data_IF_369984711486
#
_entry.id   IF_369984711486
#
_cell.length_a   1.000
_cell.length_b   1.000
_cell.length_c   1.000
_cell.angle_alpha   90.00
_cell.angle_beta   90.00
_cell.angle_gamma   90.00
#
_symmetry.space_group_name_H-M   'P 1'
#
loop_
_entity.id
_entity.type
_entity.pdbx_description
1 polymer ?
#
# COMPACT_ATOMS: atom_id res chain seq x y z
N UNK A 1 -19.25 -7.20 19.28
CA UNK A 1 -20.30 -6.96 20.17
C UNK A 1 -19.64 -7.56 21.41
N UNK A 2 -20.00 -6.86 22.94
CA UNK A 2 -20.33 -7.03 23.71
C UNK A 2 -21.64 -7.90 24.20
N UNK A 3 -21.47 -8.47 25.28
CA UNK A 3 -22.69 -10.00 25.58
C UNK A 3 -23.85 -8.39 26.03
N UNK A 4 -24.06 -7.63 25.51
CA UNK A 4 -25.07 -6.68 25.75
C UNK A 4 -25.68 -6.76 24.26
N UNK A 5 -25.04 -6.76 23.47
CA UNK A 5 -25.10 -6.66 21.81
C UNK A 5 -24.26 -5.14 21.48
N UNK A 6 -24.20 -3.96 22.52
CA UNK A 6 -23.54 -2.91 21.92
C UNK A 6 -21.84 -3.16 21.24
N UNK A 7 -21.57 -2.25 20.78
CA UNK A 7 -20.46 -2.35 19.77
C UNK A 7 -19.32 -1.11 20.87
N UNK A 8 -18.31 -1.44 21.23
CA UNK A 8 -17.38 -1.01 21.35
C UNK A 8 -16.53 0.06 20.73
N UNK A 9 -16.67 1.84 20.88
CA UNK A 9 -16.06 2.63 19.90
C UNK A 9 -15.04 2.18 19.99
N UNK A 10 -14.45 1.93 18.57
CA UNK A 10 -12.58 1.95 18.16
C UNK A 10 -12.46 3.69 18.03
N UNK A 11 -11.20 3.78 17.89
CA UNK A 11 -10.74 5.25 17.54
C UNK A 11 -9.80 4.74 15.59
N UNK A 12 -10.96 5.33 15.13
CA UNK A 12 -10.55 5.51 13.69
C UNK A 12 -9.36 6.90 13.46
N UNK A 13 -7.96 6.27 13.04
CA UNK A 13 -7.01 7.19 12.79
C UNK A 13 -7.01 6.91 11.42
N UNK A 14 -7.16 7.92 10.06
CA UNK A 14 -6.66 7.84 8.85
C UNK A 14 -5.64 9.20 8.71
N UNK A 15 -4.71 8.37 7.95
CA UNK A 15 -3.28 8.98 7.76
C UNK A 15 -3.04 9.04 5.98
N UNK A 16 -2.52 10.46 6.23
CA UNK A 16 -1.96 10.57 4.81
C UNK A 16 -0.51 10.41 4.25
N UNK A 17 -0.15 9.35 3.44
CA UNK A 17 1.10 8.97 3.34
C UNK A 17 2.06 10.00 3.72
N UNK A 18 3.13 9.86 3.39
CA UNK A 18 4.37 10.79 3.38
C UNK A 18 4.39 11.09 1.99
N UNK A 19 4.36 12.09 2.29
CA UNK A 19 5.04 13.06 1.02
C UNK A 19 3.15 13.08 -0.28
N UNK A 20 2.38 13.21 0.87
CA UNK A 20 0.87 13.40 0.39
C UNK A 20 0.20 14.31 1.04
N UNK A 21 -0.88 14.94 0.35
CA UNK A 21 -1.76 15.95 0.88
C UNK A 21 -1.41 16.80 2.11
N UNK A 22 -1.69 16.37 3.27
CA UNK A 22 -1.30 17.18 4.30
C UNK A 22 -0.11 16.86 5.39
N UNK A 23 0.17 15.41 4.77
CA UNK A 23 1.47 15.05 5.33
C UNK A 23 2.80 16.04 4.56
N UNK A 24 4.06 15.78 5.49
CA UNK A 24 5.21 16.54 5.03
C UNK A 24 5.40 15.96 3.89
N UNK A 25 6.97 16.71 2.76
CA UNK A 25 7.08 16.38 1.72
C UNK A 25 8.80 16.34 1.62
N UNK A 26 9.10 15.55 2.29
CA UNK A 26 10.86 15.71 1.72
C UNK A 26 11.08 14.78 1.02
N UNK A 27 12.15 15.47 0.58
CA UNK A 27 13.08 15.05 -0.72
C UNK A 27 12.84 13.56 -1.07
N UNK A 28 12.43 13.21 -2.20
CA UNK A 28 12.36 11.92 -2.58
C UNK A 28 13.66 11.67 -2.80
N UNK A 29 13.96 10.17 -2.06
CA UNK A 29 15.02 9.56 -2.66
C UNK A 29 15.50 8.42 -3.13
N UNK A 30 14.27 7.74 -2.84
CA UNK A 30 14.03 6.58 -3.35
C UNK A 30 14.24 6.04 -5.05
N UNK A 31 13.87 7.13 -5.88
CA UNK A 31 14.52 6.93 -7.54
C UNK A 31 13.51 6.69 -7.88
N UNK A 32 14.09 5.54 -8.96
CA UNK A 32 12.84 4.15 -9.96
C UNK A 32 13.34 3.47 -9.20
N UNK A 33 13.62 3.10 -8.01
CA UNK A 33 13.89 1.52 -7.71
C UNK A 33 12.71 1.70 -6.88
N UNK A 34 11.86 0.54 -6.84
CA UNK A 34 10.23 0.15 -6.45
C UNK A 34 10.24 -0.07 -5.13
N UNK A 35 11.65 -1.43 -4.18
CA UNK A 35 11.76 -1.68 -3.11
C UNK A 35 12.30 -0.57 -2.18
N UNK A 36 12.79 0.28 -2.71
CA UNK A 36 13.25 1.54 -1.99
C UNK A 36 11.65 2.37 -1.86
N UNK A 37 11.37 2.54 -3.04
CA UNK A 37 9.96 3.25 -3.15
C UNK A 37 9.18 2.70 -1.95
N UNK A 38 9.05 1.47 -1.71
CA UNK A 38 7.83 0.14 -0.65
C UNK A 38 8.52 0.69 0.80
N UNK A 39 9.81 0.34 0.46
CA UNK A 39 10.37 0.85 2.49
C UNK A 39 10.22 2.40 2.37
N UNK A 40 10.22 2.97 1.94
CA UNK A 40 10.20 4.62 2.07
C UNK A 40 8.86 4.94 2.12
N UNK A 41 7.58 4.30 2.40
CA UNK A 41 6.15 4.54 2.33
C UNK A 41 5.69 3.33 3.64
N UNK A 42 6.40 2.43 4.47
CA UNK A 42 6.20 1.35 4.80
C UNK A 42 6.89 2.34 6.39
N UNK A 43 8.19 2.56 6.48
CA UNK A 43 8.95 2.84 7.36
C UNK A 43 8.60 3.98 7.75
N UNK A 44 8.22 4.84 6.53
CA UNK A 44 7.40 6.28 7.07
C UNK A 44 6.10 5.77 8.25
N UNK A 45 5.38 4.90 7.82
CA UNK A 45 3.99 4.40 8.72
C UNK A 45 4.11 4.32 9.73
N UNK A 46 5.57 3.13 9.61
CA UNK A 46 5.93 2.45 11.12
C UNK A 46 6.86 3.90 12.01
N UNK A 47 7.20 4.72 11.63
CA UNK A 47 7.81 5.69 12.64
C UNK A 47 6.68 6.40 12.78
N UNK A 48 5.64 7.32 11.87
CA UNK A 48 4.30 7.16 12.98
C UNK A 48 3.48 6.78 13.56
N UNK A 49 3.35 5.39 13.88
CA UNK A 49 2.79 4.62 14.07
C UNK A 49 3.07 4.46 15.98
N UNK A 50 5.04 4.40 15.56
CA UNK A 50 5.77 4.34 16.72
C UNK A 50 5.48 5.91 17.53
N UNK A 51 5.68 6.94 17.36
CA UNK A 51 5.68 7.91 17.20
C UNK A 51 4.18 8.10 18.01
N UNK A 52 3.25 7.62 17.64
CA UNK A 52 1.66 8.07 18.28
C UNK A 52 1.41 7.04 19.53
N UNK A 53 2.36 6.44 19.71
CA UNK A 53 2.51 5.47 20.86
C UNK A 53 1.48 4.10 20.68
N UNK A 54 1.06 3.90 19.68
CA UNK A 54 0.22 2.93 19.32
C UNK A 54 0.78 1.54 18.62
N UNK A 55 0.94 0.83 19.77
CA UNK A 55 2.08 -0.72 20.21
C UNK A 55 1.04 -1.50 19.09
N UNK A 56 -0.01 -1.77 19.04
CA UNK A 56 -0.36 -2.82 18.06
C UNK A 56 -2.04 -2.44 17.58
N UNK A 57 -2.12 -2.61 16.31
CA UNK A 57 -3.50 -1.73 15.37
C UNK A 57 -4.44 -2.95 14.62
N UNK A 58 -5.67 -2.01 13.82
CA UNK A 58 -6.17 -3.23 12.88
C UNK A 58 -5.96 -2.02 11.77
N UNK A 59 -5.13 -2.57 10.89
CA UNK A 59 -4.78 -1.99 9.71
C UNK A 59 -6.01 -2.30 8.66
N UNK A 60 -6.49 -1.26 8.21
CA UNK A 60 -6.95 -1.17 7.01
C UNK A 60 -6.44 -0.37 5.81
N UNK A 61 -6.00 -0.81 4.75
CA UNK A 61 -5.76 -0.73 3.29
C UNK A 61 -6.63 -0.68 2.03
N UNK A 62 -6.77 0.61 1.38
CA UNK A 62 -7.87 0.63 0.17
C UNK A 62 -7.03 0.78 -1.25
N UNK A 63 -7.82 0.55 -2.58
CA UNK A 63 -6.51 0.33 -3.38
C UNK A 63 -5.35 0.24 -3.18
N UNK A 64 -4.48 1.48 -3.37
CA UNK A 64 -3.07 1.71 -3.43
C UNK A 64 -2.62 1.23 -2.07
N UNK A 65 -3.24 2.04 -0.88
CA UNK A 65 -2.80 1.64 0.62
C UNK A 65 -3.31 -0.05 0.89
N UNK A 66 -3.82 -0.62 0.27
CA UNK A 66 -3.93 -2.05 0.49
C UNK A 66 -2.57 -2.56 0.03
N UNK A 67 -1.63 -2.27 -1.02
CA UNK A 67 -0.51 -2.77 -1.37
C UNK A 67 0.19 -2.28 0.00
N UNK A 68 0.50 -1.27 0.45
CA UNK A 68 1.47 -0.71 1.37
C UNK A 68 1.14 -1.16 2.62
N UNK A 69 -0.82 -1.44 3.31
CA UNK A 69 -0.75 -1.99 4.00
C UNK A 69 -0.77 -3.48 4.00
N UNK A 70 -0.35 -4.29 3.30
CA UNK A 70 0.50 -5.44 2.84
C UNK A 70 1.46 -5.58 3.34
N UNK A 71 2.51 -5.12 2.42
CA UNK A 71 3.83 -5.07 2.84
C UNK A 71 3.96 -4.43 4.19
N UNK A 72 3.82 -3.61 5.05
CA UNK A 72 3.95 -2.92 6.13
C UNK A 72 3.50 -4.07 7.25
N UNK A 73 2.13 -4.97 6.77
CA UNK A 73 1.86 -6.41 7.41
C UNK A 73 2.91 -7.24 8.01
N UNK A 74 3.70 -7.31 6.15
CA UNK A 74 4.59 -8.39 6.36
C UNK A 74 6.06 -8.29 7.09
N UNK A 75 6.71 -7.15 6.85
CA UNK A 75 7.62 -6.32 7.87
C UNK A 75 7.68 -6.45 9.38
N UNK A 76 6.48 -5.34 9.90
CA UNK A 76 5.99 -5.16 11.39
C UNK A 76 4.71 -6.35 11.40
N UNK A 77 4.48 -7.73 11.19
CA UNK A 77 3.48 -8.29 11.54
C UNK A 77 3.15 -8.25 12.84
N UNK A 78 4.26 -8.49 14.40
CA UNK A 78 3.45 -7.80 15.77
C UNK A 78 3.19 -6.75 15.76
N UNK A 79 2.66 -5.62 15.06
CA UNK A 79 1.83 -4.67 14.95
C UNK A 79 0.61 -4.58 14.40
N UNK A 80 0.42 -5.63 13.85
CA UNK A 80 -0.64 -5.90 12.91
C UNK A 80 -1.69 -6.85 13.83
N UNK A 81 -3.05 -6.49 14.74
CA UNK A 81 -4.06 -7.35 14.79
C UNK A 81 -4.84 -8.03 14.01
N UNK A 82 -5.74 -7.18 12.97
CA UNK A 82 -6.16 -7.50 11.65
C UNK A 82 -5.57 -6.57 10.49
N UNK A 83 -5.57 -7.09 9.53
CA UNK A 83 -5.51 -6.52 8.26
C UNK A 83 -6.52 -6.87 7.07
N UNK A 84 -7.28 -5.82 7.00
CA UNK A 84 -8.28 -5.56 5.70
C UNK A 84 -7.89 -4.84 4.95
N UNK A 85 -8.20 -5.51 3.34
CA UNK A 85 -7.56 -4.94 2.09
C UNK A 85 -9.08 -5.10 1.47
N UNK A 86 -9.20 -3.52 0.94
CA UNK A 86 -10.67 -3.37 0.33
C UNK A 86 -9.87 -2.90 -1.01
N UNK A 87 -10.71 -3.43 -1.84
CA UNK A 87 -10.45 -3.39 -3.18
C UNK A 87 -8.77 -3.21 -3.84
N UNK A 88 -7.27 -3.93 -2.79
CA UNK A 88 -6.32 -3.40 -2.88
C UNK A 88 -5.59 -3.51 -3.98
N UNK A 89 -4.68 -2.70 -4.48
CA UNK A 89 -3.90 -2.67 -6.17
C UNK A 89 -3.12 -4.04 -5.45
N UNK A 90 -2.81 -5.01 -6.66
CA UNK A 90 -2.26 -5.55 -6.71
C UNK A 90 -1.16 -5.12 -7.49
N UNK A 91 0.30 -5.39 -7.61
CA UNK A 91 1.89 -4.96 -8.53
C UNK A 91 2.16 -6.44 -8.39
N UNK A 92 1.45 -7.29 -9.37
CA UNK A 92 2.80 -8.44 -9.20
C UNK A 92 3.37 -8.52 -10.33
N UNK A 93 4.99 -9.15 -9.91
CA UNK A 93 6.11 -8.84 -11.06
C UNK A 93 5.50 -9.21 -12.09
N UNK A 94 5.99 -8.80 -13.30
CA UNK A 94 5.46 -8.71 -14.94
C UNK A 94 5.88 -10.18 -15.00
N UNK A 95 4.86 -10.91 -16.07
CA UNK A 95 5.45 -12.45 -16.37
C UNK A 95 6.44 -12.19 -17.23
N UNK A 96 7.50 -12.68 -17.14
CA UNK A 96 8.51 -12.95 -18.18
C UNK A 96 8.19 -13.01 -19.61
N UNK A 97 7.42 -13.48 -20.08
CA UNK A 97 6.36 -13.61 -21.41
C UNK A 97 5.74 -12.41 -21.68
N UNK A 98 5.50 -10.92 -20.56
CA UNK A 98 4.52 -10.14 -21.06
C UNK A 98 5.13 -9.63 -22.03
N UNK A 99 5.87 -8.97 -22.44
CA UNK A 99 6.62 -8.52 -23.54
C UNK A 99 6.09 -9.29 -24.62
N UNK A 100 6.66 -10.34 -24.68
CA UNK A 100 6.54 -11.37 -25.64
C UNK A 100 4.93 -11.40 -26.59
N UNK A 101 4.20 -11.83 -24.93
CA UNK A 101 2.78 -11.89 -25.54
C UNK A 101 1.96 -10.48 -25.79
N UNK A 102 2.42 -9.20 -25.94
CA UNK A 102 1.72 -7.88 -26.05
C UNK A 102 2.52 -8.06 -27.61
N UNK A 103 3.71 -8.54 -27.64
CA UNK A 103 4.29 -8.03 -29.23
C UNK A 103 3.76 -9.04 -30.24
N UNK A 104 2.97 -9.86 -29.53
CA UNK A 104 2.17 -10.83 -30.39
C UNK A 104 0.79 -10.89 -30.41
N UNK A 105 0.38 -10.25 -29.57
CA UNK A 105 -0.68 -9.42 -29.65
C UNK A 105 -1.37 -8.82 -31.03
N UNK A 106 -2.78 -8.34 -31.50
CA UNK A 106 -3.22 -8.01 -31.99
C UNK A 106 -2.90 -6.35 -32.35
N UNK A 107 -2.91 -5.51 -32.83
CA UNK A 107 -2.41 -4.32 -33.29
C UNK A 107 -3.07 -3.24 -31.87
N UNK A 108 -4.24 -3.80 -32.16
CA UNK A 108 -5.52 -2.77 -31.11
C UNK A 108 -4.54 -3.31 -29.83
N UNK A 109 -4.54 -4.10 -29.52
CA UNK A 109 -3.97 -4.38 -28.00
C UNK A 109 -2.38 -3.85 -27.66
N UNK A 110 -1.45 -3.53 -28.54
CA UNK A 110 -0.30 -3.05 -29.02
C UNK A 110 -0.35 -1.61 -28.67
N UNK A 111 -1.07 -0.56 -29.42
CA UNK A 111 -2.24 0.13 -29.37
C UNK A 111 -2.40 0.65 -27.68
N UNK A 112 -3.19 -0.05 -27.24
CA UNK A 112 -3.16 0.24 -25.81
C UNK A 112 -2.72 0.12 -24.94
N UNK A 113 -1.59 -0.69 -25.24
CA UNK A 113 -0.40 -1.02 -24.06
C UNK A 113 0.67 -0.26 -24.01
N UNK A 114 0.93 0.35 -25.34
CA UNK A 114 1.55 1.46 -25.72
C UNK A 114 1.65 3.19 -24.47
N UNK A 115 0.00 3.34 -25.06
CA UNK A 115 -0.75 4.27 -24.20
C UNK A 115 -0.73 4.13 -22.00
N UNK A 116 0.31 3.16 -21.97
CA UNK A 116 0.00 2.84 -20.47
C UNK A 116 0.89 2.85 -19.79
N UNK A 117 2.50 3.13 -20.54
CA UNK A 117 3.42 4.08 -20.25
C UNK A 117 3.40 5.01 -19.48
N UNK A 118 3.06 4.98 -17.93
CA UNK A 118 3.48 6.29 -17.20
C UNK A 118 5.13 6.17 -17.19
#
# INVERSE_FOLDING_TARGET
MTADGSFKPRRLIAVDPLGWNLSSHPRWTAGLDPDKAEEWFVESLEGWRSASGIERMDLVGHSIGGYLAASYAERHSNRVRILTLVSPAGVPKEPEDFRQKILQASWKIRVQAKRRRW
#
